data_IF_593221203876
#
_entry.id   IF_593221203876
#
_cell.length_a   1.000
_cell.length_b   1.000
_cell.length_c   1.000
_cell.angle_alpha   90.00
_cell.angle_beta   90.00
_cell.angle_gamma   90.00
#
_symmetry.space_group_name_H-M   'P 1'
#
loop_
_entity.id
_entity.type
_entity.pdbx_description
1 polymer ?
#
# COMPACT_ATOMS: atom_id res chain seq x y z
N UNK A 1 -16.40 14.70 1.46
CA UNK A 1 -15.03 14.53 1.84
C UNK A 1 -14.34 13.30 1.19
N UNK A 2 -13.28 13.46 0.83
CA UNK A 2 -11.99 12.13 0.33
C UNK A 2 -11.57 11.73 1.05
N UNK A 3 -11.47 10.33 1.10
CA UNK A 3 -10.77 9.21 1.92
C UNK A 3 -10.06 8.52 1.26
N UNK A 4 -8.30 7.77 1.06
CA UNK A 4 -7.83 7.61 0.87
C UNK A 4 -7.64 5.95 1.40
N UNK A 5 -7.56 4.97 0.83
CA UNK A 5 -6.43 3.77 1.78
C UNK A 5 -5.97 2.59 0.64
N UNK A 6 -4.41 2.78 0.80
CA UNK A 6 -3.26 2.05 0.37
C UNK A 6 -3.41 0.51 0.99
N UNK A 7 -3.87 -0.51 -0.09
CA UNK A 7 -3.37 -1.83 0.46
C UNK A 7 -2.16 -2.38 -0.39
N UNK A 8 -1.24 -2.77 1.14
CA UNK A 8 -0.32 -3.52 0.37
C UNK A 8 -0.48 -5.02 0.35
N UNK A 9 -0.43 -5.40 -0.71
CA UNK A 9 -0.65 -6.93 -0.61
C UNK A 9 0.80 -8.26 -1.21
N UNK A 10 0.65 -9.02 -1.03
CA UNK A 10 1.79 -9.47 -1.61
C UNK A 10 1.99 -9.39 -2.94
N UNK A 11 1.22 -9.34 -3.76
CA UNK A 11 1.42 -8.62 -5.34
C UNK A 11 1.82 -7.37 -6.23
N UNK A 12 0.52 -6.69 -5.13
CA UNK A 12 0.58 -5.16 -5.40
C UNK A 12 0.32 -4.21 -4.33
N UNK A 13 0.52 -3.03 -4.67
CA UNK A 13 -0.01 -2.14 -3.95
C UNK A 13 -1.30 -1.45 -4.60
N UNK A 14 -2.20 -1.19 -3.96
CA UNK A 14 -3.17 -0.25 -4.50
C UNK A 14 -3.65 0.65 -3.93
N UNK A 15 -4.04 1.82 -4.49
CA UNK A 15 -4.90 2.44 -4.03
C UNK A 15 -5.87 2.68 -4.45
N UNK A 16 -7.15 3.36 -3.44
CA UNK A 16 -8.68 3.78 -3.41
C UNK A 16 -8.73 5.34 -2.86
N UNK A 17 -8.91 5.87 -3.78
CA UNK A 17 -9.72 6.53 -3.22
C UNK A 17 -11.42 7.63 -3.41
N UNK A 18 -12.29 7.49 -2.16
CA UNK A 18 -13.97 7.38 -2.37
C UNK A 18 -14.00 8.96 -2.07
N UNK A 19 -15.27 9.02 -2.38
CA UNK A 19 -15.80 10.53 -2.18
C UNK A 19 -16.68 10.00 -1.09
N UNK A 20 -17.20 10.64 -0.41
CA UNK A 20 -17.70 10.39 1.19
C UNK A 20 -18.92 11.67 1.29
N UNK A 21 -20.42 10.92 1.00
CA UNK A 21 -20.89 12.39 1.05
C UNK A 21 -22.59 11.25 2.23
N UNK A 22 -22.13 11.86 3.26
CA UNK A 22 -23.12 11.20 4.39
C UNK A 22 -23.04 9.74 4.72
N UNK A 23 -24.10 8.89 4.48
CA UNK A 23 -23.64 7.02 4.25
C UNK A 23 -23.44 6.42 2.95
N UNK A 24 -23.09 7.82 1.80
CA UNK A 24 -22.84 7.26 0.72
C UNK A 24 -21.60 7.22 0.25
N UNK A 25 -20.87 6.00 -0.08
CA UNK A 25 -19.53 5.81 -0.62
C UNK A 25 -18.94 5.49 -2.07
N UNK A 26 -18.74 6.50 -2.88
CA UNK A 26 -18.46 6.70 -4.51
C UNK A 26 -17.49 6.28 -4.44
N UNK A 27 -16.51 5.36 -5.59
CA UNK A 27 -15.10 5.23 -6.09
C UNK A 27 -14.66 6.38 -6.79
N UNK A 28 -13.68 7.29 -6.05
CA UNK A 28 -13.41 8.48 -6.88
C UNK A 28 -12.22 8.02 -7.90
N UNK A 29 -11.13 7.38 -7.62
CA UNK A 29 -9.95 7.14 -8.45
C UNK A 29 -9.50 5.52 -7.86
N UNK A 30 -9.22 4.50 -8.68
CA UNK A 30 -8.77 3.54 -8.11
C UNK A 30 -7.14 2.78 -8.86
N UNK A 31 -6.28 2.78 -8.86
CA UNK A 31 -5.03 2.60 -9.09
C UNK A 31 -4.61 1.69 -8.46
N UNK A 32 -2.79 0.64 -9.03
CA UNK A 32 -2.28 -0.14 -8.63
C UNK A 32 -0.85 -0.30 -8.95
N UNK A 33 -0.16 -0.41 -8.14
CA UNK A 33 1.33 -1.02 -8.53
C UNK A 33 1.78 -2.40 -8.48
N UNK A 34 2.35 -3.43 -9.37
CA UNK A 34 2.43 -4.34 -9.47
C UNK A 34 4.02 -3.95 -8.45
N UNK A 35 4.48 -4.62 -7.08
CA UNK A 35 5.77 -4.47 -6.62
C UNK A 35 6.21 -6.12 -5.83
N UNK A 36 5.18 -7.04 -5.94
CA UNK A 36 5.65 -8.49 -5.48
C UNK A 36 6.63 -8.68 -4.34
N UNK A 37 5.91 -8.20 -3.31
CA UNK A 37 6.30 -7.84 -2.04
C UNK A 37 7.08 -9.56 -1.61
N UNK A 38 5.51 -10.24 -1.40
CA UNK A 38 5.77 -11.54 -0.89
C UNK A 38 6.51 -12.47 -2.39
N UNK A 39 7.30 -12.50 -2.92
CA UNK A 39 8.51 -12.67 -3.54
C UNK A 39 9.48 -13.55 -2.67
N UNK A 40 9.56 -14.64 -2.97
CA UNK A 40 11.05 -14.92 -1.73
C UNK A 40 10.24 -15.21 -0.55
N UNK A 41 9.05 -14.95 0.01
CA UNK A 41 8.57 -15.37 1.42
C UNK A 41 8.26 -16.70 0.91
N UNK A 42 7.89 -17.97 0.13
CA UNK A 42 7.14 -18.90 0.49
C UNK A 42 8.71 -20.07 0.41
N UNK A 43 9.66 -19.50 0.19
CA UNK A 43 11.18 -20.20 0.50
C UNK A 43 11.49 -20.00 1.40
N UNK A 44 11.75 -18.63 1.97
CA UNK A 44 12.61 -18.04 2.97
C UNK A 44 12.11 -17.25 4.12
N UNK A 45 10.77 -16.90 4.19
CA UNK A 45 10.14 -17.11 5.31
C UNK A 45 10.50 -14.96 5.38
N UNK A 46 11.32 -14.54 4.57
CA UNK A 46 11.69 -13.07 4.70
C UNK A 46 11.29 -12.25 3.37
N UNK A 47 10.72 -10.84 3.92
CA UNK A 47 10.46 -9.79 2.95
C UNK A 47 11.84 -9.53 2.25
N UNK A 48 12.60 -9.78 0.85
CA UNK A 48 13.21 -9.35 -0.11
C UNK A 48 13.52 -8.05 0.43
N UNK A 49 14.62 -7.36 0.03
CA UNK A 49 15.13 -5.98 0.32
C UNK A 49 14.55 -5.43 -1.25
N UNK A 50 14.77 -5.87 -2.22
CA UNK A 50 14.06 -5.15 -3.57
C UNK A 50 12.60 -5.00 -3.85
N UNK A 51 11.83 -6.14 -3.36
CA UNK A 51 10.31 -6.07 -3.16
C UNK A 51 10.37 -4.80 -2.04
N UNK A 52 10.57 -4.90 -1.07
CA UNK A 52 10.38 -3.83 0.32
C UNK A 52 10.84 -2.49 -0.68
N UNK A 53 11.89 -2.00 -1.66
CA UNK A 53 11.78 -0.82 -1.92
C UNK A 53 11.02 -0.26 -3.14
N UNK A 54 11.01 -1.34 -3.73
CA UNK A 54 9.44 -1.45 -5.02
C UNK A 54 8.02 -0.96 -4.20
N UNK A 55 7.89 -1.28 -2.95
CA UNK A 55 6.96 -1.18 -2.27
C UNK A 55 6.99 0.10 -1.62
N UNK A 56 8.01 0.29 -1.15
CA UNK A 56 8.39 2.11 -0.72
C UNK A 56 7.97 3.14 -1.73
N UNK A 57 8.51 2.60 -2.50
CA UNK A 57 8.20 3.47 -3.89
C UNK A 57 6.80 3.60 -4.26
N UNK A 58 6.18 2.43 -4.55
CA UNK A 58 5.00 2.47 -5.58
C UNK A 58 4.08 3.31 -4.32
N UNK A 59 4.10 3.48 -2.33
CA UNK A 59 3.71 4.03 -1.64
C UNK A 59 3.44 5.17 -1.66
N UNK A 60 5.06 5.61 -1.69
CA UNK A 60 5.61 6.98 -2.23
C UNK A 60 4.85 7.68 -3.19
N UNK A 61 4.46 7.02 -4.56
CA UNK A 61 3.84 7.25 -5.21
C UNK A 61 2.69 7.67 -5.20
N UNK A 62 1.70 6.68 -4.70
CA UNK A 62 0.37 6.76 -4.26
C UNK A 62 -0.08 7.53 -3.50
N UNK A 63 0.54 8.15 -2.44
CA UNK A 63 0.48 9.25 -1.25
C UNK A 63 0.91 10.56 -2.35
N UNK A 64 1.60 10.37 -3.36
CA UNK A 64 1.85 11.93 -4.08
C UNK A 64 0.19 12.09 -4.82
N UNK A 65 0.08 10.70 -5.26
CA UNK A 65 -1.47 10.91 -6.33
C UNK A 65 -2.65 11.52 -5.19
N UNK A 66 -3.02 10.35 -3.96
CA UNK A 66 -4.12 10.79 -3.48
C UNK A 66 -3.84 12.13 -2.72
N UNK A 67 -2.43 12.97 -2.41
CA UNK A 67 -2.81 14.48 -2.52
C UNK A 67 -2.93 15.05 -3.22
N UNK A 68 -2.38 14.97 -4.88
CA UNK A 68 -2.93 15.55 -6.12
C UNK A 68 -4.19 15.86 -6.21
N UNK A 69 -4.77 14.45 -5.67
CA UNK A 69 -6.67 14.37 -6.36
C UNK A 69 -7.58 14.88 -4.73
N UNK A 70 -6.54 15.85 -3.81
CA UNK A 70 -7.53 16.34 -2.95
C UNK A 70 -7.32 15.57 -1.56
N UNK A 71 -7.13 14.43 -1.45
CA UNK A 71 -7.27 13.31 -0.83
C UNK A 71 -6.37 13.54 0.41
N UNK A 72 -5.78 14.17 1.63
CA UNK A 72 -5.21 14.54 2.40
C UNK A 72 -5.62 13.52 3.91
N UNK A 73 -6.59 13.12 3.87
CA UNK A 73 -6.59 11.66 4.73
C UNK A 73 -6.63 9.80 4.25
N UNK A 74 -5.47 9.57 3.88
CA UNK A 74 -4.84 7.95 3.83
C UNK A 74 -4.27 7.44 4.61
N UNK A 75 -4.86 6.25 5.18
CA UNK A 75 -4.83 5.03 5.70
C UNK A 75 -3.81 3.91 4.88
N UNK A 76 -3.01 3.61 5.23
CA UNK A 76 -1.90 2.39 4.87
C UNK A 76 -2.46 1.27 5.46
N UNK A 77 -2.63 -0.08 4.91
CA UNK A 77 -2.75 -0.76 5.10
C UNK A 77 -1.71 -2.39 4.95
N UNK A 78 -1.22 -3.11 5.82
CA UNK A 78 -0.31 -4.16 5.17
C UNK A 78 -1.01 -5.72 4.84
N UNK A 79 -1.06 -6.52 4.58
CA UNK A 79 -2.08 -7.78 4.68
C UNK A 79 -1.08 -8.54 4.52
N UNK A 80 -1.02 -9.95 4.24
CA UNK A 80 -0.64 -11.18 4.54
C UNK A 80 1.17 -11.58 4.27
N UNK A 81 1.66 -10.52 3.43
CA UNK A 81 3.02 -10.68 2.71
C UNK A 81 3.36 -10.35 3.69
N UNK A 82 3.13 -9.10 4.49
CA UNK A 82 4.21 -8.27 5.82
C UNK A 82 3.46 -9.34 7.56
N UNK A 83 2.36 -9.48 7.39
CA UNK A 83 1.80 -10.03 8.55
C UNK A 83 2.80 -11.53 9.06
N UNK A 84 2.47 -12.09 7.59
CA UNK A 84 3.43 -13.68 7.11
C UNK A 84 4.86 -13.91 7.55
N UNK A 85 5.30 -12.47 7.01
CA UNK A 85 7.32 -12.68 7.40
C UNK A 85 7.59 -12.55 8.55
N UNK A 86 9.13 -12.67 8.68
CA UNK A 86 9.35 -12.99 9.91
C UNK A 86 10.92 -11.90 10.34
N UNK A 87 10.42 -10.83 9.23
CA UNK A 87 11.06 -9.23 8.90
C UNK A 87 10.16 -8.54 9.09
N UNK A 88 8.70 -8.05 9.01
CA UNK A 88 7.97 -7.16 8.65
C UNK A 88 8.39 -5.94 9.10
N UNK A 89 9.79 -5.41 10.07
CA UNK A 89 9.95 -4.49 10.93
C UNK A 89 10.95 -3.62 9.46
N UNK A 90 11.64 -4.30 8.76
CA UNK A 90 12.64 -3.78 7.76
C UNK A 90 11.50 -2.80 6.87
N UNK A 91 10.26 -3.74 6.56
CA UNK A 91 9.12 -2.76 5.63
C UNK A 91 8.78 -1.59 6.29
N UNK A 92 8.63 -1.32 7.63
CA UNK A 92 7.82 -0.38 8.39
C UNK A 92 9.32 0.59 8.31
N UNK A 93 9.52 0.00 9.20
CA UNK A 93 11.18 1.12 9.04
C UNK A 93 11.86 2.11 7.47
N UNK A 94 11.01 1.18 6.73
CA UNK A 94 11.34 2.29 5.11
C UNK A 94 10.20 3.01 4.82
N UNK A 95 9.11 2.88 5.70
CA UNK A 95 7.85 3.69 5.11
C UNK A 95 7.73 5.00 6.05
N UNK A 96 8.50 4.77 7.50
CA UNK A 96 8.48 6.46 8.19
C UNK A 96 9.92 7.41 7.36
#
# INVERSE_FOLDING_TARGET
MRRGVIDIGTNSVKLLIADLRGDEISPHLETSRQTRLGCGLYSGGKLQAEPIQATVAAVKELLALAKANDCSDTRIIATSAVRDSSNPAELLDALD
#
